data_IF_763850166529
#
_entry.id   IF_763850166529
#
_cell.length_a   1.000
_cell.length_b   1.000
_cell.length_c   1.000
_cell.angle_alpha   90.00
_cell.angle_beta   90.00
_cell.angle_gamma   90.00
#
_symmetry.space_group_name_H-M   'P 1'
#
loop_
_entity.id
_entity.type
_entity.pdbx_description
1 polymer ?
#
# COMPACT_ATOMS: atom_id res chain seq x y z
N UNK A 1 -9.24 -13.84 -7.37
CA UNK A 1 -8.36 -12.90 -8.10
C UNK A 1 -7.26 -13.83 -6.85
N UNK A 2 -6.04 -14.11 -6.90
CA UNK A 2 -5.32 -14.82 -6.50
C UNK A 2 -4.38 -13.56 -5.41
N UNK A 3 -3.89 -14.38 -3.82
CA UNK A 3 -3.04 -13.73 -3.53
C UNK A 3 -1.94 -13.53 -4.01
N UNK A 4 -1.09 -14.21 -5.04
CA UNK A 4 0.00 -14.23 -5.35
C UNK A 4 -0.18 -13.04 -6.52
N UNK A 5 -1.32 -12.14 -7.19
CA UNK A 5 -1.56 -11.53 -8.15
C UNK A 5 -1.76 -9.91 -7.17
N UNK A 6 -2.42 -9.87 -5.93
CA UNK A 6 -2.49 -8.45 -4.81
C UNK A 6 -0.79 -8.72 -4.17
N UNK A 7 -0.34 -9.52 -4.19
CA UNK A 7 0.92 -9.23 -3.68
C UNK A 7 2.00 -8.60 -4.92
N UNK A 8 2.18 -8.53 -6.18
CA UNK A 8 2.37 -8.14 -7.00
C UNK A 8 1.91 -6.41 -7.46
N UNK A 9 0.89 -6.06 -6.66
CA UNK A 9 0.16 -5.14 -6.72
C UNK A 9 1.19 -4.02 -5.98
N UNK A 10 1.71 -4.27 -4.80
CA UNK A 10 2.00 -3.28 -3.91
C UNK A 10 3.65 -3.49 -3.76
N UNK A 11 4.45 -4.19 -4.47
CA UNK A 11 5.92 -4.26 -4.54
C UNK A 11 6.55 -3.25 -5.40
N UNK A 12 6.02 -1.85 -5.40
CA UNK A 12 6.95 -0.42 -5.87
C UNK A 12 7.03 0.41 -5.12
N UNK A 13 8.37 1.04 -4.21
CA UNK A 13 8.38 1.86 -3.51
C UNK A 13 9.11 3.34 -4.49
N UNK A 14 8.43 4.29 -4.35
CA UNK A 14 8.59 5.86 -4.62
C UNK A 14 9.24 6.24 -3.51
N UNK A 15 10.44 7.09 -4.17
CA UNK A 15 11.06 7.88 -2.49
C UNK A 15 10.82 9.25 -2.97
N UNK A 16 10.18 10.27 -2.49
CA UNK A 16 10.04 11.42 -2.08
C UNK A 16 11.06 12.21 -1.22
N UNK A 17 11.25 11.53 -0.75
CA UNK A 17 11.82 12.41 0.73
C UNK A 17 12.82 13.39 0.36
N UNK A 18 13.57 13.46 -1.20
CA UNK A 18 14.92 13.90 -1.62
C UNK A 18 14.25 15.82 -2.07
N UNK A 19 13.26 16.07 -2.39
CA UNK A 19 12.49 17.00 -3.37
C UNK A 19 12.76 18.41 -2.45
N UNK A 20 12.14 18.06 -1.23
CA UNK A 20 12.16 19.82 -0.50
C UNK A 20 13.95 19.97 -0.60
N UNK A 21 14.80 19.37 -0.29
CA UNK A 21 16.22 19.43 -0.10
C UNK A 21 16.48 20.40 -1.07
N UNK A 22 16.70 20.13 -2.46
CA UNK A 22 16.82 20.27 -3.89
C UNK A 22 16.06 21.38 -4.23
N UNK A 23 15.19 21.87 -3.46
CA UNK A 23 14.42 22.92 -4.04
C UNK A 23 14.91 23.94 -3.48
N UNK A 24 14.95 23.60 -2.15
CA UNK A 24 15.68 24.87 -0.84
C UNK A 24 17.07 25.08 -2.06
N UNK A 25 18.45 24.07 -1.99
CA UNK A 25 19.51 24.28 -2.62
C UNK A 25 19.56 25.39 -4.29
N UNK A 26 18.21 24.78 -5.21
CA UNK A 26 17.92 25.48 -6.15
C UNK A 26 17.69 27.10 -6.15
N UNK A 27 17.07 27.15 -5.24
CA UNK A 27 16.69 28.60 -4.46
C UNK A 27 17.82 29.64 -3.84
N UNK A 28 19.03 28.74 -3.09
CA UNK A 28 19.95 29.19 -2.73
C UNK A 28 20.92 29.81 -3.84
N UNK A 29 21.01 28.92 -4.95
CA UNK A 29 21.77 29.66 -6.04
C UNK A 29 21.49 30.39 -6.67
N UNK A 30 20.42 30.36 -7.00
CA UNK A 30 19.54 31.24 -7.45
C UNK A 30 19.51 32.52 -7.47
N UNK A 31 19.14 32.73 -5.91
CA UNK A 31 19.89 33.61 -4.60
C UNK A 31 21.01 34.42 -4.93
N UNK A 32 22.21 33.29 -5.02
CA UNK A 32 23.40 33.69 -5.14
C UNK A 32 23.84 34.43 -6.70
N UNK A 33 23.54 33.42 -7.86
CA UNK A 33 23.15 34.22 -8.76
C UNK A 33 22.98 35.28 -9.34
N UNK A 34 22.00 35.84 -8.49
CA UNK A 34 21.25 37.14 -8.59
C UNK A 34 22.07 38.38 -7.70
N UNK A 35 22.68 38.01 -6.59
CA UNK A 35 23.71 39.12 -6.10
C UNK A 35 24.85 38.98 -6.69
N UNK A 36 25.51 37.94 -7.12
CA UNK A 36 26.74 38.37 -8.05
C UNK A 36 26.77 38.53 -9.52
N UNK A 37 25.51 38.67 -9.83
CA UNK A 37 25.61 38.93 -11.10
C UNK A 37 24.96 40.57 -11.95
N UNK A 38 23.90 40.75 -10.50
CA UNK A 38 22.78 41.55 -11.19
C UNK A 38 23.23 42.89 -10.02
N UNK A 39 23.57 42.46 -8.23
CA UNK A 39 23.86 42.97 -7.08
C UNK A 39 22.43 43.03 -6.02
N UNK A 40 23.18 43.72 -4.71
CA UNK A 40 22.11 43.47 -3.87
C UNK A 40 20.79 44.35 -3.86
N UNK A 41 20.99 45.20 -4.83
CA UNK A 41 19.66 45.94 -5.46
C UNK A 41 18.65 45.10 -5.22
N UNK A 42 19.39 44.76 -7.31
CA UNK A 42 18.38 43.79 -7.80
C UNK A 42 18.02 42.93 -7.13
N UNK A 43 18.19 42.41 -6.38
CA UNK A 43 17.96 40.93 -5.11
C UNK A 43 17.06 41.50 -4.44
N UNK A 44 17.51 42.24 -3.31
CA UNK A 44 16.20 42.86 -2.58
C UNK A 44 14.68 43.01 -3.75
N UNK A 45 14.71 43.69 -5.03
CA UNK A 45 13.55 43.58 -6.02
C UNK A 45 12.73 41.94 -6.34
N UNK A 46 13.88 41.09 -5.82
CA UNK A 46 13.56 40.19 -6.48
C UNK A 46 13.20 39.46 -5.40
N UNK A 47 13.70 39.54 -4.06
CA UNK A 47 13.45 38.50 -2.49
C UNK A 47 12.38 37.97 -2.49
N UNK A 48 11.20 38.61 -2.24
CA UNK A 48 9.71 38.92 -2.12
C UNK A 48 9.31 37.58 -2.69
N UNK A 49 9.01 37.82 -4.33
CA UNK A 49 8.89 37.09 -5.28
C UNK A 49 8.98 35.72 -5.41
N UNK A 50 10.88 35.92 -5.45
CA UNK A 50 11.73 34.32 -5.48
C UNK A 50 10.97 33.51 -4.09
N UNK A 51 10.87 34.37 -2.90
CA UNK A 51 10.33 33.73 -1.76
C UNK A 51 8.98 33.19 -2.15
N UNK A 52 8.15 33.85 -2.73
CA UNK A 52 6.90 33.13 -2.67
C UNK A 52 6.48 32.01 -3.74
N UNK A 53 7.45 31.98 -4.91
CA UNK A 53 7.43 30.89 -5.75
C UNK A 53 7.76 29.73 -4.68
N UNK A 54 8.95 29.46 -3.78
CA UNK A 54 9.51 28.87 -3.08
C UNK A 54 8.63 28.19 -2.24
N UNK A 55 7.83 29.29 -1.77
CA UNK A 55 7.43 28.59 -0.86
C UNK A 55 5.56 27.88 -1.38
N UNK A 56 5.16 28.23 -2.60
CA UNK A 56 4.35 27.37 -3.36
C UNK A 56 4.70 25.89 -3.48
N UNK A 57 6.05 26.25 -3.99
CA UNK A 57 6.16 24.73 -4.25
C UNK A 57 6.95 23.68 -3.42
N UNK A 58 7.50 24.32 -2.61
CA UNK A 58 7.40 23.35 -0.68
C UNK A 58 6.22 23.16 -0.28
N UNK A 59 5.14 23.93 -0.24
CA UNK A 59 3.52 23.29 -0.04
C UNK A 59 3.01 22.49 -0.79
N UNK A 60 3.45 22.29 -1.87
CA UNK A 60 2.61 20.94 -2.61
C UNK A 60 3.58 20.09 -2.54
N UNK A 61 5.10 19.95 -2.78
CA UNK A 61 5.70 19.10 -2.68
C UNK A 61 5.67 18.60 -0.87
N UNK A 62 5.15 19.20 -0.02
CA UNK A 62 5.01 18.57 1.60
C UNK A 62 3.22 17.74 1.37
N UNK A 63 2.76 18.52 0.60
CA UNK A 63 1.27 17.96 0.51
C UNK A 63 1.26 16.56 -0.47
N UNK A 64 2.19 16.12 -1.34
CA UNK A 64 2.18 15.40 -2.16
C UNK A 64 2.91 14.36 -1.44
N UNK A 65 3.82 14.51 -0.67
CA UNK A 65 5.05 13.91 0.64
C UNK A 65 4.02 13.32 1.63
N UNK A 66 2.78 14.15 1.83
CA UNK A 66 2.10 13.54 3.04
C UNK A 66 1.22 12.76 2.54
N UNK A 67 0.24 12.83 1.43
CA UNK A 67 -0.53 12.10 0.86
C UNK A 67 0.02 10.42 0.64
N UNK A 68 1.17 10.98 -0.04
CA UNK A 68 2.41 9.62 -0.68
C UNK A 68 2.67 8.55 1.03
N UNK A 69 2.95 9.18 1.80
CA UNK A 69 3.10 8.55 3.11
C UNK A 69 1.71 8.00 3.56
N UNK A 70 0.54 8.30 3.41
CA UNK A 70 -0.25 8.24 3.98
C UNK A 70 -1.05 6.84 3.51
N UNK A 71 0.06 6.84 1.84
CA UNK A 71 -0.75 5.79 1.06
C UNK A 71 0.19 4.20 1.45
N UNK A 72 1.60 4.72 1.20
CA UNK A 72 2.20 3.76 1.67
C UNK A 72 2.16 3.12 3.09
N UNK A 73 1.42 3.91 4.12
CA UNK A 73 1.31 3.18 5.51
C UNK A 73 0.20 2.30 5.25
N UNK A 74 -0.75 2.69 4.23
CA UNK A 74 -1.67 1.62 4.01
C UNK A 74 -1.48 0.59 3.76
N UNK A 75 -1.24 0.49 2.70
CA UNK A 75 -0.66 -0.46 1.63
C UNK A 75 0.24 -1.15 2.47
N UNK A 76 1.21 -1.15 3.28
CA UNK A 76 2.58 -1.54 4.63
C UNK A 76 1.39 -2.67 5.11
N UNK A 77 0.34 -1.94 6.20
CA UNK A 77 -1.06 -2.16 7.00
C UNK A 77 -1.60 -3.45 6.60
N UNK A 78 -1.98 -3.51 5.15
CA UNK A 78 -2.55 -4.23 4.23
C UNK A 78 -1.74 -5.23 4.49
N UNK A 79 -0.73 -5.23 3.68
CA UNK A 79 0.21 -6.25 3.23
C UNK A 79 0.36 -7.24 4.46
N UNK A 80 0.86 -6.60 5.67
CA UNK A 80 0.78 -7.39 6.65
C UNK A 80 -0.66 -8.26 6.95
N UNK A 81 -1.63 -7.81 6.82
CA UNK A 81 -2.87 -8.63 7.03
C UNK A 81 -3.23 -9.79 6.01
N UNK A 82 -2.71 -9.05 4.85
CA UNK A 82 -2.72 -10.41 3.88
C UNK A 82 -1.65 -11.41 4.03
N UNK A 83 -0.77 -11.33 4.71
CA UNK A 83 0.38 -12.09 5.00
C UNK A 83 -0.43 -12.78 6.26
N UNK A 84 -0.86 -12.52 7.24
CA UNK A 84 -1.56 -12.95 8.62
C UNK A 84 -3.09 -13.95 7.89
N UNK A 85 -3.61 -13.63 7.06
CA UNK A 85 -4.82 -14.01 6.41
C UNK A 85 -4.14 -15.40 5.64
N UNK A 86 -3.32 -14.89 4.63
CA UNK A 86 -2.60 -16.64 4.12
C UNK A 86 -2.23 -17.35 5.03
N UNK A 87 -1.57 -16.72 6.21
CA UNK A 87 -0.78 -18.14 7.30
C UNK A 87 -2.81 -18.75 8.23
N UNK A 88 -3.13 -18.23 7.76
CA UNK A 88 -4.47 -18.79 8.70
C UNK A 88 -5.29 -19.56 7.78
N UNK A 89 -5.21 -19.37 6.83
CA UNK A 89 -5.83 -20.23 5.20
C UNK A 89 -5.18 -21.38 5.11
N UNK A 90 -3.87 -21.08 4.96
CA UNK A 90 -2.90 -22.37 4.91
C UNK A 90 -3.03 -23.16 6.21
N UNK A 91 -3.16 -22.95 7.25
CA UNK A 91 -3.21 -23.78 8.51
C UNK A 91 -4.75 -24.47 8.44
N UNK A 92 -5.86 -23.75 8.09
CA UNK A 92 -6.58 -24.25 8.27
C UNK A 92 -6.89 -25.40 7.14
N UNK A 93 -6.54 -25.48 5.89
CA UNK A 93 -6.29 -26.20 4.87
C UNK A 93 -5.87 -27.23 5.14
N UNK A 94 -4.24 -27.08 5.69
CA UNK A 94 -3.28 -28.26 6.62
C UNK A 94 -4.81 -28.96 7.51
N UNK A 95 -5.42 -28.74 8.61
CA UNK A 95 -6.11 -29.07 9.58
C UNK A 95 -7.32 -29.70 8.66
N UNK A 96 -7.93 -29.04 7.91
CA UNK A 96 -9.01 -29.81 6.86
C UNK A 96 -8.26 -31.43 6.41
N UNK A 97 -7.43 -31.40 5.69
CA UNK A 97 -6.47 -32.76 4.94
C UNK A 97 -6.43 -33.65 6.26
N UNK A 98 -5.77 -33.31 7.49
CA UNK A 98 -5.79 -34.20 8.20
C UNK A 98 -7.15 -34.60 8.87
N UNK A 99 -8.18 -33.87 9.12
CA UNK A 99 -9.48 -33.90 9.51
C UNK A 99 -10.27 -35.01 8.44
N UNK A 100 -9.97 -34.68 7.40
CA UNK A 100 -10.72 -35.79 6.15
C UNK A 100 -9.79 -37.59 6.34
N UNK A 101 -8.06 -37.38 6.49
CA UNK A 101 -7.62 -38.54 6.38
C UNK A 101 -8.20 -39.15 7.63
N UNK A 102 -8.19 -38.24 8.80
CA UNK A 102 -9.06 -38.93 10.07
C UNK A 102 -10.00 -39.77 10.35
N UNK A 103 -10.81 -38.98 9.81
CA UNK A 103 -12.08 -39.30 9.11
C UNK A 103 -12.36 -40.51 7.91
N UNK A 104 -11.70 -41.20 7.38
CA UNK A 104 -11.41 -41.70 6.23
C UNK A 104 -10.99 -43.28 6.89
N UNK A 105 -9.59 -42.76 7.32
CA UNK A 105 -9.57 -44.35 8.73
C UNK A 105 -10.20 -44.25 9.65
N UNK A 106 -11.01 -44.27 10.21
CA UNK A 106 -11.79 -44.36 11.03
C UNK A 106 -12.70 -45.31 10.61
N UNK A 107 -13.74 -44.54 9.19
CA UNK A 107 -14.29 -44.93 8.48
C UNK A 107 -14.25 -46.62 8.21
N UNK A 108 -13.32 -46.52 7.10
CA UNK A 108 -12.89 -47.73 6.91
C UNK A 108 -12.45 -49.00 8.28
N UNK A 109 -11.79 -48.27 9.47
CA UNK A 109 -11.80 -49.47 10.24
C UNK A 109 -13.33 -50.07 11.23
N UNK A 110 -13.97 -48.85 11.10
CA UNK A 110 -15.50 -48.98 11.69
C UNK A 110 -16.03 -50.18 10.78
N UNK A 111 -15.90 -50.11 9.11
CA UNK A 111 -16.52 -51.49 8.30
C UNK A 111 -16.07 -52.38 9.16
N UNK A 112 -14.30 -52.73 8.49
CA UNK A 112 -14.01 -53.88 9.29
C UNK A 112 -14.26 -54.26 10.65
N UNK A 113 -14.90 -53.52 11.27
CA UNK A 113 -15.09 -54.38 12.91
C UNK A 113 -16.61 -54.18 12.57
N UNK A 114 -17.32 -53.58 12.08
CA UNK A 114 -19.27 -54.28 11.58
C UNK A 114 -19.40 -55.60 10.86
N UNK A 115 -18.42 -55.69 10.10
CA UNK A 115 -17.69 -57.14 9.39
C UNK A 115 -17.63 -58.16 10.46
N UNK A 116 -17.00 -58.10 11.48
CA UNK A 116 -16.44 -59.21 12.20
C UNK A 116 -17.79 -59.16 13.36
N UNK A 117 -18.41 -58.69 13.26
CA UNK A 117 -19.36 -58.71 13.98
C UNK A 117 -19.37 -59.22 16.02
N UNK A 118 -18.25 -58.91 16.53
CA UNK A 118 -17.76 -59.59 17.97
C UNK A 118 -18.46 -58.52 19.12
N UNK A 119 -19.52 -59.50 19.50
CA UNK A 119 -19.73 -58.29 20.76
C UNK A 119 -19.38 -57.78 21.86
N UNK A 120 -17.85 -58.34 21.71
CA UNK A 120 -16.91 -57.45 22.64
C UNK A 120 -16.19 -56.34 22.14
N UNK A 121 -16.68 -56.34 21.09
CA UNK A 121 -16.03 -55.17 19.91
C UNK A 121 -17.05 -53.68 20.36
N UNK A 122 -18.24 -53.90 20.99
CA UNK A 122 -19.37 -52.95 20.11
C UNK A 122 -18.89 -51.78 20.88
N UNK A 123 -18.04 -51.46 22.03
CA UNK A 123 -17.34 -50.70 22.63
C UNK A 123 -17.06 -49.80 21.67
N UNK A 124 -15.69 -50.51 20.98
CA UNK A 124 -14.74 -49.74 19.97
C UNK A 124 -15.83 -49.17 19.11
N UNK A 125 -16.19 -50.19 18.49
CA UNK A 125 -17.48 -49.63 17.08
C UNK A 125 -18.10 -48.60 17.50
N UNK A 126 -18.41 -48.23 19.06
CA UNK A 126 -19.17 -47.21 19.48
C UNK A 126 -18.19 -45.91 19.33
N UNK A 127 -17.33 -45.95 19.81
CA UNK A 127 -16.30 -45.09 20.25
C UNK A 127 -15.40 -44.55 18.63
N UNK A 128 -15.39 -45.32 17.75
CA UNK A 128 -15.23 -44.85 16.52
C UNK A 128 -16.10 -44.08 15.90
N UNK A 129 -17.32 -44.80 15.94
CA UNK A 129 -18.47 -44.41 15.55
C UNK A 129 -18.48 -42.68 15.59
N UNK A 130 -18.16 -42.53 17.19
CA UNK A 130 -18.62 -41.03 17.88
C UNK A 130 -17.33 -40.18 17.39
N UNK A 131 -16.18 -40.77 17.74
CA UNK A 131 -14.71 -39.76 16.83
C UNK A 131 -14.53 -39.61 15.15
N UNK A 132 -15.56 -40.47 14.27
CA UNK A 132 -15.38 -40.32 13.20
C UNK A 132 -16.35 -38.72 13.04
N UNK A 133 -17.28 -39.07 14.18
CA UNK A 133 -18.63 -37.80 13.78
C UNK A 133 -18.18 -36.78 14.55
N UNK A 134 -17.32 -36.78 15.23
CA UNK A 134 -16.54 -35.60 16.15
C UNK A 134 -15.44 -34.49 15.11
N UNK A 135 -14.71 -35.59 14.25
CA UNK A 135 -14.13 -35.45 13.05
C UNK A 135 -14.80 -34.77 12.14
N UNK A 136 -15.97 -35.21 11.49
CA UNK A 136 -17.23 -34.57 10.54
C UNK A 136 -17.55 -32.92 10.83
N UNK A 137 -17.69 -32.96 12.07
CA UNK A 137 -18.08 -31.74 12.86
C UNK A 137 -17.30 -30.55 13.08
N UNK A 138 -15.72 -30.80 13.05
CA UNK A 138 -14.69 -30.09 12.62
C UNK A 138 -14.35 -29.69 11.75
N UNK A 139 -14.69 -30.84 10.71
CA UNK A 139 -14.58 -30.25 9.33
C UNK A 139 -15.81 -29.33 8.74
N UNK A 140 -16.45 -29.51 8.97
CA UNK A 140 -17.74 -28.54 8.65
C UNK A 140 -17.35 -26.83 9.12
N UNK A 141 -16.94 -27.49 10.48
CA UNK A 141 -16.33 -25.78 11.11
C UNK A 141 -15.16 -25.12 10.88
N UNK A 142 -14.33 -26.05 10.28
CA UNK A 142 -13.13 -25.43 9.51
C UNK A 142 -13.64 -25.11 7.96
N UNK A 143 -14.72 -25.16 7.41
CA UNK A 143 -15.15 -25.16 5.98
C UNK A 143 -15.97 -23.41 6.23
N UNK A 144 -16.30 -23.55 7.67
CA UNK A 144 -16.97 -22.23 7.76
C UNK A 144 -15.72 -21.30 8.21
N UNK A 145 -14.52 -21.56 8.69
CA UNK A 145 -13.84 -20.79 9.04
C UNK A 145 -12.76 -20.41 7.98
N UNK A 146 -12.68 -21.23 6.42
CA UNK A 146 -12.76 -20.93 5.12
C UNK A 146 -13.70 -19.94 4.41
N UNK A 147 -14.61 -19.77 4.37
CA UNK A 147 -16.07 -19.34 4.18
C UNK A 147 -15.86 -18.17 4.79
N UNK A 148 -15.45 -17.91 5.83
CA UNK A 148 -15.33 -16.21 6.53
C UNK A 148 -13.73 -15.59 6.13
N UNK A 149 -12.76 -16.12 5.52
CA UNK A 149 -11.45 -16.23 5.37
C UNK A 149 -11.64 -15.85 3.81
N UNK A 150 -12.61 -16.35 3.22
CA UNK A 150 -12.20 -15.98 1.79
C UNK A 150 -13.37 -14.75 1.71
N UNK A 151 -14.46 -14.30 2.48
CA UNK A 151 -15.35 -13.39 2.57
C UNK A 151 -14.18 -12.20 2.99
N UNK A 152 -13.21 -12.58 3.91
CA UNK A 152 -11.93 -11.08 4.62
C UNK A 152 -11.20 -11.18 3.31
N UNK A 153 -10.55 -11.92 2.25
CA UNK A 153 -9.98 -11.43 1.00
C UNK A 153 -10.39 -10.80 0.11
N UNK A 154 -11.86 -11.31 -0.16
CA UNK A 154 -12.79 -10.17 -0.62
C UNK A 154 -13.14 -8.84 -0.40
N UNK A 155 -13.09 -8.42 1.09
CA UNK A 155 -12.72 -7.12 1.60
C UNK A 155 -11.65 -6.57 1.31
N UNK A 156 -10.69 -7.49 1.31
CA UNK A 156 -9.15 -7.55 0.96
C UNK A 156 -9.27 -6.65 -0.75
N UNK A 157 -9.48 -7.40 -1.14
CA UNK A 157 -9.84 -6.58 -2.54
C UNK A 157 -10.28 -5.21 -2.80
N UNK A 158 -11.57 -5.25 -2.23
CA UNK A 158 -12.30 -3.70 -2.16
C UNK A 158 -11.47 -2.79 -1.69
N UNK A 159 -10.27 -3.18 -0.75
CA UNK A 159 -9.57 -2.06 -0.12
C UNK A 159 -8.44 -2.02 -1.22
N UNK A 160 -8.06 -2.37 -1.62
CA UNK A 160 -7.25 -2.31 -2.90
C UNK A 160 -7.28 -1.50 -3.84
N UNK A 161 -8.18 -1.94 -4.68
CA UNK A 161 -9.13 -1.16 -5.24
C UNK A 161 -9.05 0.26 -5.15
N UNK A 162 -9.41 0.56 -4.02
CA UNK A 162 -9.12 1.87 -3.09
C UNK A 162 -7.68 2.64 -3.44
N UNK A 163 -6.97 1.97 -2.93
CA UNK A 163 -5.55 1.82 -2.51
C UNK A 163 -5.18 2.58 -3.96
N UNK A 164 -5.81 1.82 -4.90
CA UNK A 164 -5.32 2.01 -6.32
C UNK A 164 -6.21 3.43 -6.63
N UNK A 165 -6.92 3.95 -6.18
CA UNK A 165 -7.35 4.75 -6.97
C UNK A 165 -6.57 5.91 -6.08
N UNK A 166 -5.98 5.95 -5.14
CA UNK A 166 -5.70 7.10 -3.96
C UNK A 166 -3.87 6.59 -4.80
N UNK A 167 -3.48 5.75 -5.36
CA UNK A 167 -2.25 5.76 -6.17
C UNK A 167 -2.49 6.55 -7.42
N UNK A 168 -2.82 6.11 -7.97
CA UNK A 168 -3.42 6.83 -9.60
C UNK A 168 -3.61 8.93 -9.03
N UNK A 169 -4.65 9.08 -8.28
CA UNK A 169 -4.43 10.60 -7.82
C UNK A 169 -3.07 11.26 -7.29
N UNK A 170 -2.32 10.06 -6.75
CA UNK A 170 -0.83 10.74 -6.66
C UNK A 170 -0.26 10.68 -7.70
N UNK A 171 -0.21 9.86 -8.85
CA UNK A 171 0.61 10.14 -10.10
C UNK A 171 0.00 11.43 -10.82
N UNK A 172 -1.41 11.95 -10.66
CA UNK A 172 -1.60 13.19 -10.75
C UNK A 172 -1.37 14.36 -9.88
N UNK A 173 -1.51 14.22 -9.13
CA UNK A 173 -0.34 15.04 -7.80
C UNK A 173 0.57 15.11 -8.27
N UNK A 174 1.85 14.35 -8.36
CA UNK A 174 3.06 14.91 -9.27
C UNK A 174 2.74 15.59 -10.54
N UNK A 175 2.44 15.03 -11.44
CA UNK A 175 1.92 15.66 -12.87
C UNK A 175 1.65 17.51 -12.67
N UNK A 176 0.63 17.19 -11.70
CA UNK A 176 0.52 18.73 -11.44
C UNK A 176 1.56 19.29 -10.42
N UNK A 177 2.04 19.02 -9.68
CA UNK A 177 3.71 19.43 -8.92
C UNK A 177 4.58 19.70 -10.34
N UNK A 178 4.69 18.94 -10.68
CA UNK A 178 5.67 19.15 -12.13
C UNK A 178 5.53 20.61 -13.06
N UNK A 179 4.17 20.59 -13.44
CA UNK A 179 3.44 21.77 -14.21
C UNK A 179 3.50 23.38 -13.19
N UNK A 180 3.55 23.04 -11.92
CA UNK A 180 3.52 24.09 -11.04
C UNK A 180 4.57 24.63 -10.85
N UNK A 181 5.54 23.46 -10.82
CA UNK A 181 7.10 24.14 -10.92
C UNK A 181 7.58 24.66 -12.06
N UNK A 182 7.36 24.08 -13.32
CA UNK A 182 7.25 24.61 -14.54
C UNK A 182 6.60 25.92 -14.60
N UNK A 183 5.35 26.34 -14.58
CA UNK A 183 4.98 27.33 -14.03
C UNK A 183 5.51 28.90 -13.32
N UNK A 184 5.98 28.06 -12.58
CA UNK A 184 6.81 29.02 -11.29
C UNK A 184 8.26 29.58 -11.77
N UNK A 185 9.09 28.72 -12.25
CA UNK A 185 9.82 28.71 -13.43
C UNK A 185 9.90 29.85 -14.39
N UNK A 186 8.85 29.90 -15.27
CA UNK A 186 8.42 30.61 -16.45
C UNK A 186 8.21 31.78 -15.70
N UNK A 187 6.96 32.13 -15.20
CA UNK A 187 6.81 33.26 -13.74
C UNK A 187 8.24 34.17 -13.50
N UNK A 188 9.17 32.90 -13.10
CA UNK A 188 10.61 33.85 -12.53
C UNK A 188 11.42 34.39 -13.46
N UNK A 189 11.53 33.96 -14.64
CA UNK A 189 12.04 34.10 -16.18
C UNK A 189 11.84 35.52 -16.63
N UNK A 190 10.10 35.60 -16.61
CA UNK A 190 9.63 37.02 -16.85
C UNK A 190 9.60 37.93 -16.21
N UNK A 191 9.05 37.86 -14.98
CA UNK A 191 9.56 39.05 -14.23
C UNK A 191 11.11 39.65 -13.83
N UNK A 192 11.99 38.56 -14.24
CA UNK A 192 13.05 38.77 -14.57
C UNK A 192 13.38 39.68 -15.46
N UNK A 193 12.50 39.57 -16.58
CA UNK A 193 12.99 40.40 -18.27
C UNK A 193 12.41 41.43 -17.86
N UNK A 194 11.35 41.69 -17.08
CA UNK A 194 10.31 42.64 -16.78
C UNK A 194 11.12 43.85 -15.84
N UNK A 195 12.06 43.42 -15.10
CA UNK A 195 12.75 44.10 -14.26
C UNK A 195 14.23 44.88 -14.68
N UNK A 196 14.30 43.48 -15.67
CA UNK A 196 15.92 43.99 -16.29
C UNK A 196 15.30 45.10 -17.72
N UNK A 197 14.10 44.98 -18.00
CA UNK A 197 13.86 46.22 -19.28
C UNK A 197 13.82 47.38 -18.38
N UNK A 198 12.68 47.68 -16.87
CA UNK A 198 12.96 48.55 -16.20
C UNK A 198 14.05 49.10 -16.22
N UNK A 199 15.04 48.40 -15.21
CA UNK A 199 16.27 49.27 -15.11
C UNK A 199 17.30 49.49 -16.31
N UNK A 200 16.98 48.67 -17.13
CA UNK A 200 17.66 49.28 -18.82
C UNK A 200 16.93 50.98 -18.90
N UNK A 201 15.61 50.94 -18.97
CA UNK A 201 14.71 52.28 -19.37
C UNK A 201 15.19 53.62 -18.45
N UNK A 202 15.65 53.22 -17.22
CA UNK A 202 16.33 54.12 -15.89
C UNK A 202 17.83 55.06 -16.05
N UNK A 203 18.18 54.44 -17.12
CA UNK A 203 19.85 54.43 -17.23
C UNK A 203 19.62 55.46 -18.59
#
# INVERSE_FOLDING_TARGET
>A
MSISALRKVISTPYDFSDIIPRVNLFFTLLGDMIRDYLGDAFYAECEGFIAEEKSNIIAKVALVQQKHHGAMTQVELFRRKLDEVEGEVNLLQAERTFTEDQVAALTVRLEDLLEQNDPKLRHVTHAIAECAAEYGELDERIKESQDSGSAALQSFNDHMQSINGDVEELEDSEKALTRTVAASFESIARRFEELMRRVAAVQ
#
